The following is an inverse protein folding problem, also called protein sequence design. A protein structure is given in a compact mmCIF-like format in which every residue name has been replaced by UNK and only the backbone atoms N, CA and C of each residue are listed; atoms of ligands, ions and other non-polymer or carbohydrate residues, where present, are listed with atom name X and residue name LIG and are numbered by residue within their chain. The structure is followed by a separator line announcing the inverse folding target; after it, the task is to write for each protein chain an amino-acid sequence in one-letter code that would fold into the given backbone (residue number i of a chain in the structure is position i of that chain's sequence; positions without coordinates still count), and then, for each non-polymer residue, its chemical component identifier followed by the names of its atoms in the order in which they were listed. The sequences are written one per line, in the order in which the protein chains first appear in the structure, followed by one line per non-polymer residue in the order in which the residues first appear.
data_IF_444574537010
#
_entry.id   IF_444574537010
#
_cell.length_a   1.000
_cell.length_b   1.000
_cell.length_c   1.000
_cell.angle_alpha   90.00
_cell.angle_beta   90.00
_cell.angle_gamma   90.00
#
_symmetry.space_group_name_H-M   'P 1'
#
loop_
_entity.id
_entity.type
_entity.pdbx_description
1 polymer ?
#
# COMPACT_ATOMS: atom_id res chain seq x y z
N UNK A 1 4.47 0.75 0.07
CA UNK A 1 5.30 2.43 0.59
C UNK A 1 4.75 2.74 2.26
N UNK A 2 5.73 1.32 2.83
CA UNK A 2 5.60 1.47 4.18
C UNK A 2 6.96 1.59 5.07
N UNK A 3 8.02 2.08 4.40
CA UNK A 3 9.51 1.86 4.71
C UNK A 3 9.26 3.00 6.43
N UNK A 4 9.18 3.84 5.90
CA UNK A 4 8.99 5.37 7.17
C UNK A 4 8.43 4.91 8.05
N UNK A 5 7.53 4.71 8.10
CA UNK A 5 6.13 4.27 9.54
C UNK A 5 7.27 3.22 10.35
N UNK A 6 7.54 2.32 9.21
CA UNK A 6 8.16 1.04 9.92
C UNK A 6 9.68 1.40 10.70
N UNK A 7 10.08 2.49 10.25
CA UNK A 7 11.51 2.50 10.87
C UNK A 7 11.69 3.77 12.30
N UNK A 8 10.03 4.04 12.25
CA UNK A 8 9.64 5.53 13.44
C UNK A 8 10.25 4.26 15.03
N UNK A 9 9.68 3.17 15.23
CA UNK A 9 10.16 2.50 16.58
C UNK A 9 11.61 1.99 16.57
N UNK A 10 12.08 1.96 15.41
CA UNK A 10 13.57 1.70 15.27
C UNK A 10 14.34 3.50 15.67
N UNK A 11 13.97 4.29 15.13
CA UNK A 11 14.14 5.46 15.79
C UNK A 11 14.38 5.51 17.51
N UNK A 12 13.19 5.62 17.73
CA UNK A 12 12.79 5.83 18.70
C UNK A 12 13.24 5.11 19.73
N UNK A 13 13.79 3.66 19.58
CA UNK A 13 14.50 2.80 20.58
C UNK A 13 16.01 3.43 20.41
N UNK A 14 16.44 3.83 19.06
CA UNK A 14 17.73 4.65 19.19
C UNK A 14 17.80 5.90 20.26
N UNK A 15 17.12 6.38 20.21
CA UNK A 15 16.87 8.21 21.36
C UNK A 15 16.94 7.27 22.47
N UNK A 16 16.24 5.95 22.89
CA UNK A 16 16.12 5.79 24.22
C UNK A 16 17.00 5.43 24.71
N UNK A 17 18.23 4.21 23.92
CA UNK A 17 19.38 4.41 24.02
C UNK A 17 20.32 5.28 24.88
N UNK A 18 20.29 6.45 24.71
CA UNK A 18 20.76 7.86 24.90
C UNK A 18 20.72 8.35 26.15
N UNK A 19 19.16 7.94 26.53
CA UNK A 19 19.22 8.43 27.79
C UNK A 19 19.90 7.99 29.10
N UNK A 20 20.37 8.73 30.14
CA UNK A 20 20.74 8.42 31.06
C UNK A 20 19.95 7.32 32.18
N UNK A 21 20.65 6.41 32.61
CA UNK A 21 20.12 5.10 33.36
C UNK A 21 19.77 5.53 34.62
N UNK A 22 20.57 6.89 35.45
CA UNK A 22 20.27 7.16 36.85
C UNK A 22 19.58 8.64 37.20
N UNK A 23 18.57 8.48 36.03
CA UNK A 23 17.57 9.64 35.95
C UNK A 23 16.57 9.76 36.76
N UNK A 24 16.17 10.48 37.31
CA UNK A 24 14.98 10.51 38.68
C UNK A 24 13.67 9.96 37.91
N UNK A 25 12.62 9.31 38.70
CA UNK A 25 11.49 8.73 38.48
C UNK A 25 10.69 9.54 37.52
N UNK A 26 10.88 11.24 37.71
CA UNK A 26 10.11 12.23 37.67
C UNK A 26 10.58 12.80 35.59
N UNK A 27 11.68 12.56 36.13
CA UNK A 27 12.81 12.92 34.52
C UNK A 27 12.50 12.20 33.20
N UNK A 28 12.33 10.64 33.93
CA UNK A 28 12.29 9.76 32.77
C UNK A 28 10.50 9.84 32.79
N UNK A 29 9.38 10.02 33.27
CA UNK A 29 7.86 10.24 32.57
C UNK A 29 7.78 11.43 32.05
N UNK A 30 8.71 12.70 32.22
CA UNK A 30 8.91 13.72 30.95
C UNK A 30 9.59 13.47 30.29
N UNK A 31 10.58 12.42 29.72
CA UNK A 31 11.08 12.01 28.69
C UNK A 31 9.96 11.06 27.78
N UNK A 32 9.54 10.40 28.29
CA UNK A 32 8.66 9.34 27.67
C UNK A 32 7.42 10.33 27.44
N UNK A 33 6.57 11.19 28.13
CA UNK A 33 5.48 11.98 27.87
C UNK A 33 6.17 12.65 26.36
N UNK A 34 7.08 13.38 26.21
CA UNK A 34 7.91 13.79 24.97
C UNK A 34 8.18 13.01 23.97
N UNK A 35 8.28 12.03 24.17
CA UNK A 35 8.62 10.95 23.14
C UNK A 35 7.60 10.18 22.78
N UNK A 36 6.23 10.03 23.16
CA UNK A 36 5.27 9.71 22.58
C UNK A 36 4.93 10.62 21.79
N UNK A 37 4.90 12.03 22.80
CA UNK A 37 4.39 13.25 21.78
C UNK A 37 5.09 13.01 20.37
N UNK A 38 6.51 13.11 20.14
CA UNK A 38 6.86 13.36 19.06
C UNK A 38 7.33 12.45 18.06
N UNK A 39 6.50 10.89 18.37
CA UNK A 39 6.04 9.93 17.97
C UNK A 39 4.66 10.16 17.09
N UNK A 40 3.64 10.50 17.70
CA UNK A 40 2.86 10.83 17.28
C UNK A 40 2.46 12.23 15.85
N UNK A 41 3.68 12.61 16.27
CA UNK A 41 3.54 14.42 15.01
C UNK A 41 4.72 13.64 13.85
N UNK A 42 5.38 12.75 13.80
CA UNK A 42 6.32 11.87 13.26
C UNK A 42 5.17 11.20 12.25
N UNK A 43 4.05 10.43 13.19
CA UNK A 43 3.62 9.24 12.67
C UNK A 43 2.60 10.38 11.42
N UNK A 44 1.93 11.65 11.91
CA UNK A 44 1.36 12.63 11.52
C UNK A 44 1.91 12.61 10.26
N UNK A 45 2.83 13.38 10.14
CA UNK A 45 3.65 13.33 9.17
C UNK A 45 4.40 12.80 7.85
N UNK A 46 4.80 11.77 8.37
CA UNK A 46 4.52 10.34 7.40
C UNK A 46 3.16 9.84 6.54
N UNK A 47 2.13 9.93 7.78
CA UNK A 47 0.60 10.05 7.03
C UNK A 47 0.15 11.31 5.87
N UNK A 48 0.90 12.29 6.33
CA UNK A 48 0.39 13.12 5.31
C UNK A 48 1.22 13.50 3.86
N UNK A 49 2.46 13.21 4.31
CA UNK A 49 3.47 13.20 3.54
C UNK A 49 3.18 11.66 2.35
N UNK A 50 2.75 10.67 3.04
CA UNK A 50 2.11 9.59 2.22
C UNK A 50 0.66 10.11 1.46
N UNK A 51 -0.39 11.24 1.77
CA UNK A 51 -1.27 11.17 1.59
C UNK A 51 -0.95 11.92 -0.08
N UNK A 52 -0.15 12.78 0.12
CA UNK A 52 0.41 14.18 -0.45
C UNK A 52 0.98 13.07 -1.73
N UNK A 53 1.61 12.20 -1.62
CA UNK A 53 2.66 11.12 -2.81
C UNK A 53 1.25 10.39 -3.73
N UNK A 54 0.41 9.77 -2.60
CA UNK A 54 -0.61 8.99 -3.18
C UNK A 54 -1.60 10.02 -4.18
N UNK A 55 -1.92 11.49 -3.69
CA UNK A 55 -2.64 12.15 -4.46
C UNK A 55 -1.62 12.53 -6.33
N UNK A 56 -0.80 13.11 -5.53
CA UNK A 56 0.08 12.96 -7.30
C UNK A 56 0.38 11.79 -7.90
N UNK A 57 0.25 10.90 -7.52
CA UNK A 57 0.31 9.61 -7.73
C UNK A 57 -0.87 9.18 -9.07
N UNK A 58 -1.76 9.95 -8.10
CA UNK A 58 -3.71 9.41 -8.33
C UNK A 58 -3.50 10.38 -9.55
N UNK A 59 -3.31 11.79 -9.52
CA UNK A 59 -2.97 12.54 -11.01
C UNK A 59 -2.46 12.20 -11.69
N UNK A 60 -1.25 12.00 -11.53
CA UNK A 60 -0.12 11.21 -13.04
C UNK A 60 -1.23 10.30 -13.62
N UNK A 61 -1.86 8.92 -12.73
CA UNK A 61 -2.44 7.72 -13.60
C UNK A 61 -3.52 8.42 -13.89
N UNK A 62 -4.55 9.36 -13.46
CA UNK A 62 -5.77 9.88 -14.22
C UNK A 62 -5.48 10.70 -15.52
N UNK A 63 -4.31 11.70 -15.35
CA UNK A 63 -3.85 12.24 -16.99
C UNK A 63 -3.30 11.08 -17.92
N UNK A 64 -2.74 10.06 -17.42
CA UNK A 64 -2.53 8.87 -18.58
C UNK A 64 -3.71 8.18 -18.78
N UNK A 65 -4.92 7.98 -17.89
CA UNK A 65 -6.06 7.93 -18.97
C UNK A 65 -7.03 8.65 -19.81
N UNK A 66 -7.03 9.91 -19.38
CA UNK A 66 -7.42 11.07 -19.91
C UNK A 66 -7.67 11.11 -21.83
N UNK A 67 -5.91 10.18 -21.90
CA UNK A 67 -5.92 9.87 -23.24
C UNK A 67 -7.09 9.67 -23.90
N UNK A 68 -6.99 10.11 -25.60
CA UNK A 68 -8.38 9.73 -26.00
C UNK A 68 -8.33 8.21 -26.70
N UNK A 69 -7.04 7.61 -26.46
CA UNK A 69 -7.08 5.72 -26.84
C UNK A 69 -8.23 5.01 -25.89
N UNK A 70 -8.35 4.14 -27.03
CA UNK A 70 -9.46 3.20 -26.16
C UNK A 70 -8.81 2.20 -25.48
N UNK A 71 -7.35 2.21 -25.89
CA UNK A 71 -6.51 1.01 -25.15
C UNK A 71 -6.46 1.86 -23.80
N UNK A 72 -6.11 2.96 -23.15
CA UNK A 72 -5.38 3.50 -22.06
C UNK A 72 -6.74 3.18 -21.00
N UNK A 73 -7.98 3.80 -21.51
CA UNK A 73 -9.00 3.43 -20.60
C UNK A 73 -9.16 2.03 -20.50
N UNK A 74 -8.44 1.24 -21.25
CA UNK A 74 -9.44 -0.31 -21.12
C UNK A 74 -7.71 -1.16 -20.43
N UNK A 75 -6.66 -0.62 -20.23
CA UNK A 75 -5.30 -1.16 -20.00
C UNK A 75 -5.76 -1.85 -18.59
N UNK A 76 -6.23 -1.26 -17.56
CA UNK A 76 -6.53 -2.14 -16.12
C UNK A 76 -7.18 -3.67 -16.68
N UNK A 77 -8.48 -3.71 -17.42
CA UNK A 77 -9.16 -4.83 -17.55
C UNK A 77 -8.80 -5.75 -18.17
N UNK A 78 -7.82 -5.29 -19.70
CA UNK A 78 -7.02 -6.10 -20.29
C UNK A 78 -5.49 -6.67 -19.91
N UNK A 79 -5.01 -6.13 -18.73
CA UNK A 79 -3.68 -6.67 -18.29
C UNK A 79 -4.35 -8.05 -17.07
N UNK A 80 -5.54 -7.67 -16.31
CA UNK A 80 -6.27 -8.30 -15.84
C UNK A 80 -6.48 -10.23 -16.31
N UNK A 81 -7.50 -9.56 -17.35
CA UNK A 81 -7.17 -10.65 -18.16
C UNK A 81 -6.35 -11.33 -19.26
N UNK A 82 -5.46 -10.93 -19.69
CA UNK A 82 -4.13 -11.27 -20.29
C UNK A 82 -3.75 -11.83 -18.64
N UNK A 83 -3.31 -11.51 -17.64
CA UNK A 83 -2.62 -12.51 -16.52
C UNK A 83 -3.57 -13.46 -16.48
N UNK A 84 -4.94 -13.62 -16.59
CA UNK A 84 -5.88 -14.58 -16.10
C UNK A 84 -5.73 -15.79 -17.11
N UNK A 85 -5.49 -15.61 -18.61
CA UNK A 85 -5.28 -16.30 -19.49
C UNK A 85 -3.71 -16.50 -19.68
N UNK A 86 -2.72 -16.12 -19.14
CA UNK A 86 -1.33 -16.52 -18.75
C UNK A 86 -0.93 -17.71 -17.76
N UNK A 87 -1.99 -17.47 -16.72
CA UNK A 87 -2.54 -18.37 -15.61
C UNK A 87 -2.44 -19.70 -16.05
N UNK A 88 -4.32 -19.82 -16.63
CA UNK A 88 -4.59 -20.53 -17.25
C UNK A 88 -3.72 -22.04 -18.27
N UNK A 89 -2.92 -20.92 -19.21
CA UNK A 89 -1.91 -21.96 -19.77
C UNK A 89 -1.24 -22.25 -19.04
N UNK A 90 -0.23 -22.27 -17.99
CA UNK A 90 0.54 -22.16 -17.29
C UNK A 90 0.33 -23.23 -16.24
N UNK A 91 -1.21 -23.47 -15.47
CA UNK A 91 -1.69 -24.51 -15.07
C UNK A 91 -2.39 -25.48 -15.89
N UNK A 92 -2.64 -25.23 -17.43
CA UNK A 92 -2.78 -26.21 -18.53
C UNK A 92 -1.16 -26.97 -18.42
N UNK A 93 -0.34 -26.42 -18.95
CA UNK A 93 1.16 -27.30 -19.40
C UNK A 93 1.46 -27.92 -17.90
N UNK A 94 1.68 -27.50 -16.21
CA UNK A 94 1.66 -28.34 -15.51
C UNK A 94 0.94 -29.07 -15.39
N UNK A 95 -0.26 -29.74 -15.93
CA UNK A 95 -0.86 -30.92 -15.52
C UNK A 95 0.19 -31.39 -16.40
N UNK A 96 0.78 -30.98 -17.88
CA UNK A 96 1.33 -32.06 -18.59
C UNK A 96 2.61 -32.28 -18.54
N UNK A 97 3.43 -31.43 -17.46
CA UNK A 97 5.05 -31.66 -17.89
C UNK A 97 5.25 -31.01 -16.17
N UNK A 98 5.79 -31.69 -15.54
CA UNK A 98 6.16 -31.96 -13.91
C UNK A 98 7.65 -31.32 -14.13
N UNK A 99 8.11 -30.52 -15.12
CA UNK A 99 9.06 -29.57 -14.84
C UNK A 99 8.79 -28.37 -14.76
N UNK A 100 7.95 -27.71 -14.64
CA UNK A 100 7.77 -25.82 -14.33
C UNK A 100 8.46 -26.04 -12.95
N UNK A 101 9.72 -24.53 -13.72
CA UNK A 101 10.20 -23.92 -12.17
C UNK A 101 9.31 -22.99 -11.54
N UNK A 102 8.91 -23.52 -10.44
CA UNK A 102 7.95 -22.73 -9.34
C UNK A 102 8.19 -21.28 -9.11
N UNK A 103 9.75 -20.61 -9.27
CA UNK A 103 10.12 -19.22 -9.16
C UNK A 103 9.30 -18.37 -10.43
N UNK A 104 8.73 -18.72 -11.67
CA UNK A 104 7.92 -18.41 -12.86
C UNK A 104 6.54 -18.55 -12.39
N UNK A 105 5.90 -19.76 -11.47
CA UNK A 105 4.37 -19.99 -11.20
C UNK A 105 4.07 -18.70 -10.13
N UNK A 106 5.15 -18.54 -9.90
CA UNK A 106 4.56 -18.13 -8.50
C UNK A 106 4.86 -16.57 -8.59
N UNK A 107 5.69 -15.86 -9.56
CA UNK A 107 5.70 -14.61 -9.83
C UNK A 107 4.54 -13.92 -10.81
N UNK A 108 4.10 -15.02 -11.40
CA UNK A 108 2.63 -14.94 -12.45
C UNK A 108 1.46 -15.02 -11.04
N UNK A 109 1.49 -15.51 -9.89
CA UNK A 109 0.96 -15.85 -9.23
C UNK A 109 0.48 -14.11 -8.22
N UNK A 110 1.69 -13.61 -8.16
CA UNK A 110 1.98 -12.28 -7.47
C UNK A 110 1.52 -11.53 -8.21
N UNK A 111 1.95 -11.38 -9.53
CA UNK A 111 1.05 -10.42 -10.45
C UNK A 111 -0.44 -10.33 -10.69
N UNK A 112 -0.68 -11.43 -10.67
CA UNK A 112 -2.30 -11.71 -10.80
C UNK A 112 -2.64 -11.21 -9.81
N UNK A 113 -2.46 -11.47 -8.55
CA UNK A 113 -3.12 -11.25 -7.05
C UNK A 113 -2.77 -9.93 -7.36
N UNK A 114 -1.79 -9.03 -7.42
CA UNK A 114 -1.75 -7.16 -7.25
C UNK A 114 -2.61 -6.46 -8.42
N UNK A 115 -2.60 -7.35 -9.53
CA UNK A 115 -4.17 -6.53 -10.74
C UNK A 115 -5.39 -7.07 -10.32
N UNK A 116 -5.83 -8.31 -9.63
CA UNK A 116 -6.68 -8.51 -9.31
C UNK A 116 -6.78 -7.24 -7.95
N UNK A 117 -6.53 -7.14 -6.92
CA UNK A 117 -6.43 -5.94 -5.73
C UNK A 117 -6.71 -4.53 -6.55
N UNK A 118 -5.50 -4.65 -7.53
CA UNK A 118 -6.14 -2.88 -8.26
C UNK A 118 -7.01 -2.71 -8.50
N UNK A 119 -7.64 -3.90 -9.45
CA UNK A 119 -9.14 -3.38 -10.39
C UNK A 119 -10.11 -3.71 -9.35
N UNK A 120 -9.78 -4.71 -8.60
CA UNK A 120 -11.34 -4.83 -7.74
C UNK A 120 -11.44 -4.05 -6.23
N UNK A 121 -10.12 -4.03 -5.62
CA UNK A 121 -9.96 -3.35 -4.10
C UNK A 121 -10.59 -2.14 -4.68
N UNK A 122 -9.74 -1.21 -5.62
CA UNK A 122 -10.26 -0.05 -5.53
C UNK A 122 -11.51 0.47 -5.88
N UNK A 123 -12.18 -0.31 -7.14
CA UNK A 123 -13.74 -0.49 -7.46
C UNK A 123 -14.71 -0.82 -5.88
N UNK A 124 -13.92 -1.41 -4.99
CA UNK A 124 -14.71 -1.80 -3.46
C UNK A 124 -14.83 -1.10 -2.73
N UNK A 125 -13.83 -0.19 -2.06
CA UNK A 125 -13.27 0.89 -1.52
C UNK A 125 -14.16 2.32 -2.24
N UNK A 126 -14.47 2.41 -3.13
CA UNK A 126 -15.13 3.97 -4.21
C UNK A 126 -16.84 3.84 -3.63
N UNK A 127 -16.94 2.12 -3.30
CA UNK A 127 -18.44 2.13 -3.28
C UNK A 127 -18.50 2.33 -1.93
N UNK A 128 -17.82 1.66 -1.11
CA UNK A 128 -17.93 1.79 0.32
C UNK A 128 -17.47 3.08 0.94
N UNK A 129 -16.46 3.66 0.97
CA UNK A 129 -16.36 5.24 0.79
C UNK A 129 -17.94 6.19 0.14
N UNK A 130 -18.53 5.39 -0.64
CA UNK A 130 -19.68 6.59 -1.22
C UNK A 130 -20.98 6.08 0.07
N UNK A 131 -21.41 4.76 0.12
CA UNK A 131 -21.93 4.25 1.25
C UNK A 131 -22.19 5.07 2.80
N UNK A 132 -20.87 5.37 2.99
CA UNK A 132 -20.51 5.70 4.12
C UNK A 132 -20.47 7.15 4.14
N UNK A 133 -19.91 8.08 2.62
CA UNK A 133 -20.58 9.12 2.86
C UNK A 133 -22.46 9.90 2.97
N UNK A 134 -23.03 8.46 2.28
CA UNK A 134 -24.65 9.01 2.01
C UNK A 134 -24.87 9.06 3.43
N UNK A 135 -24.72 7.83 4.07
CA UNK A 135 -24.85 7.27 5.78
C UNK A 135 -24.81 8.49 6.48
N UNK A 136 -23.85 9.36 6.07
CA UNK A 136 -22.91 10.63 7.30
C UNK A 136 -23.91 12.29 6.73
N UNK A 137 -24.49 11.97 5.79
CA UNK A 137 -25.55 13.44 5.11
C UNK A 137 -24.41 14.48 4.72
N UNK A 138 -23.34 14.14 3.95
CA UNK A 138 -23.01 14.99 2.93
C UNK A 138 -23.24 14.53 1.66
N UNK A 139 -23.72 15.02 1.25
CA UNK A 139 -24.00 15.42 -0.16
C UNK A 139 -23.08 16.16 -0.74
#
# INVERSE_FOLDING_TARGET
MAPLLALIPSLIDTVKSYFPPDATPEQKAEAEAKLIAVQMQMQQAVIDANVVAEQELTKRLEADMQSDSWLSKNVRPLVLIFLLVMYTVFAGISIGENNINPVYADMLKDMLMAAFGFYFVSRGIEKVTDKIAAAWGKN
#
